data_IF_420726604505
#
_entry.id   IF_420726604505
#
_cell.length_a   1.000
_cell.length_b   1.000
_cell.length_c   1.000
_cell.angle_alpha   90.00
_cell.angle_beta   90.00
_cell.angle_gamma   90.00
#
_symmetry.space_group_name_H-M   'P 1'
#
loop_
_entity.id
_entity.type
_entity.pdbx_description
1 polymer ?
#
# COMPACT_ATOMS: atom_id res chain seq x y z
N UNK A 1 1.00 14.08 -3.31
CA UNK A 1 2.02 13.90 -3.58
C UNK A 1 1.73 12.55 -4.37
N UNK A 2 2.68 12.10 -4.93
CA UNK A 2 2.26 10.82 -6.35
C UNK A 2 3.03 9.50 -5.46
N UNK A 3 2.34 8.38 -5.24
CA UNK A 3 2.56 7.32 -4.63
C UNK A 3 3.72 6.61 -5.80
N UNK A 4 4.45 6.22 -5.41
CA UNK A 4 5.62 5.61 -6.18
C UNK A 4 5.36 4.40 -6.98
N UNK A 5 4.26 3.29 -5.86
CA UNK A 5 4.09 2.24 -6.68
C UNK A 5 2.66 2.27 -7.61
N UNK A 6 1.29 2.95 -6.95
CA UNK A 6 0.22 2.49 -7.89
C UNK A 6 0.06 4.12 -8.40
N UNK A 7 1.13 4.75 -8.55
CA UNK A 7 0.85 6.10 -9.58
C UNK A 7 -0.02 7.02 -9.33
N UNK A 8 -1.06 7.14 -8.20
CA UNK A 8 -2.32 7.78 -7.80
C UNK A 8 -1.63 9.22 -7.10
N UNK A 9 -2.26 10.22 -7.22
CA UNK A 9 -1.11 11.22 -6.34
C UNK A 9 -2.55 11.75 -5.00
N UNK A 10 -2.32 11.40 -3.79
CA UNK A 10 -3.23 10.88 -2.62
C UNK A 10 -2.46 11.82 -1.70
N UNK A 11 -3.29 12.07 -0.21
CA UNK A 11 -2.96 13.05 0.71
C UNK A 11 -2.10 12.03 1.93
N UNK A 12 -1.89 10.71 1.53
CA UNK A 12 -1.79 9.78 2.31
C UNK A 12 -0.21 9.03 2.04
N UNK A 13 0.59 10.23 0.98
CA UNK A 13 1.74 9.24 0.51
C UNK A 13 2.74 10.01 1.60
N UNK A 14 3.44 8.78 2.22
CA UNK A 14 4.39 8.62 3.22
C UNK A 14 5.89 8.38 2.77
N UNK A 15 7.03 8.76 3.02
CA UNK A 15 8.47 7.60 2.86
C UNK A 15 8.33 6.44 3.52
N UNK A 16 8.34 5.32 2.70
CA UNK A 16 8.19 3.97 3.66
C UNK A 16 9.58 3.94 4.15
N UNK A 17 9.74 3.22 5.19
CA UNK A 17 10.91 2.89 6.14
C UNK A 17 11.80 2.33 5.51
N UNK A 18 11.89 1.09 5.06
CA UNK A 18 12.49 0.48 4.44
C UNK A 18 13.33 1.00 3.27
N UNK A 19 12.63 1.94 2.47
CA UNK A 19 13.17 1.99 0.97
C UNK A 19 12.91 3.58 0.90
N UNK A 20 13.42 4.08 -0.34
CA UNK A 20 13.45 5.18 -0.61
C UNK A 20 12.20 5.65 -1.51
N UNK A 21 10.99 4.71 -1.37
CA UNK A 21 10.02 5.36 -2.11
C UNK A 21 8.90 5.51 -1.41
N UNK A 22 8.35 7.11 -1.89
CA UNK A 22 7.21 7.16 -1.02
C UNK A 22 5.88 6.35 -1.59
N UNK A 23 5.04 6.55 -0.62
CA UNK A 23 3.89 5.65 -0.45
C UNK A 23 2.74 5.71 0.19
N UNK A 24 1.72 5.70 -0.66
CA UNK A 24 0.28 5.83 0.26
C UNK A 24 0.28 4.57 0.78
N UNK A 25 -0.58 4.96 2.15
CA UNK A 25 -0.96 3.75 3.51
C UNK A 25 -1.22 2.49 3.02
N UNK A 26 -1.74 2.34 1.93
CA UNK A 26 -2.18 0.49 1.08
C UNK A 26 -1.21 0.42 0.36
N UNK A 27 -0.53 0.92 -0.20
CA UNK A 27 1.31 0.58 -1.21
C UNK A 27 1.98 0.14 0.33
N UNK A 28 2.20 0.89 1.45
CA UNK A 28 3.52 0.71 2.37
C UNK A 28 2.95 -0.23 2.83
N UNK A 29 1.10 -0.85 3.26
CA UNK A 29 1.16 -1.79 4.22
C UNK A 29 1.27 -3.26 3.34
N UNK A 30 1.51 -3.06 2.12
CA UNK A 30 1.27 -4.22 1.04
C UNK A 30 2.71 -4.52 1.27
N UNK A 31 4.02 -3.73 1.09
CA UNK A 31 5.75 -3.88 1.15
C UNK A 31 5.35 -4.42 2.26
N UNK A 32 4.95 -4.08 3.40
CA UNK A 32 5.57 -4.64 4.98
C UNK A 32 5.12 -5.88 5.15
N UNK A 33 3.76 -6.54 4.50
CA UNK A 33 3.63 -7.14 4.94
C UNK A 33 4.29 -8.56 3.75
N UNK A 34 4.76 -7.76 2.53
CA UNK A 34 5.48 -9.02 1.60
C UNK A 34 7.18 -9.11 2.70
N UNK A 35 7.16 -8.47 3.43
CA UNK A 35 8.68 -8.47 3.97
C UNK A 35 8.47 -9.27 5.26
N UNK A 36 7.22 -9.19 5.87
CA UNK A 36 7.01 -9.85 7.06
C UNK A 36 6.82 -11.59 6.34
N UNK A 37 6.22 -11.61 5.26
CA UNK A 37 6.33 -13.21 4.44
C UNK A 37 7.19 -13.78 4.34
N UNK A 38 8.33 -13.01 3.57
CA UNK A 38 9.82 -13.35 2.94
C UNK A 38 10.65 -13.58 4.56
N UNK A 39 10.24 -12.95 5.47
CA UNK A 39 11.00 -13.04 7.15
C UNK A 39 10.57 -13.82 7.71
N UNK A 40 9.66 -14.62 8.00
CA UNK A 40 9.13 -15.37 8.36
C UNK A 40 9.25 -16.73 8.28
N UNK A 41 10.04 -17.65 9.17
CA UNK A 41 10.05 -18.66 9.47
C UNK A 41 9.04 -19.86 9.41
N UNK A 42 7.93 -19.10 10.20
CA UNK A 42 6.68 -19.96 10.83
C UNK A 42 5.55 -19.98 9.44
N UNK A 43 5.23 -21.05 9.21
CA UNK A 43 4.25 -21.28 8.21
C UNK A 43 2.65 -21.11 8.10
N UNK A 44 2.33 -20.61 9.47
CA UNK A 44 0.98 -20.58 10.08
C UNK A 44 1.02 -19.23 10.14
N UNK A 45 2.52 -18.85 10.60
CA UNK A 45 2.03 -16.99 10.38
C UNK A 45 2.44 -16.17 8.39
N UNK A 46 3.04 -17.16 7.92
CA UNK A 46 3.26 -16.80 6.26
C UNK A 46 1.93 -16.71 5.67
N UNK A 47 0.79 -18.32 6.40
CA UNK A 47 -0.53 -18.21 5.67
C UNK A 47 -1.60 -17.34 6.63
N UNK A 48 -1.05 -16.60 7.57
CA UNK A 48 -1.99 -15.44 7.94
C UNK A 48 -1.38 -14.54 7.09
N UNK A 49 -0.58 -14.47 6.98
CA UNK A 49 0.29 -12.75 6.25
C UNK A 49 -0.66 -12.94 4.67
N UNK A 50 -0.58 -13.99 4.09
CA UNK A 50 -0.83 -14.41 3.09
C UNK A 50 -2.23 -13.73 2.65
N UNK A 51 -3.29 -14.08 3.81
CA UNK A 51 -4.62 -13.78 3.70
C UNK A 51 -4.51 -12.37 3.93
N UNK A 52 -3.88 -11.57 5.09
CA UNK A 52 -3.44 -10.19 5.27
C UNK A 52 -3.73 -9.71 3.50
N UNK A 53 -2.25 -9.96 2.79
CA UNK A 53 -2.16 -9.37 1.50
C UNK A 53 -3.31 -9.37 0.41
N UNK A 54 -3.62 -10.37 0.33
CA UNK A 54 -5.46 -10.71 -0.66
C UNK A 54 -6.48 -9.66 -0.02
N UNK A 55 -6.67 -9.38 1.04
CA UNK A 55 -7.49 -8.16 1.63
C UNK A 55 -7.00 -7.28 1.27
N UNK A 56 -5.32 -6.40 0.70
CA UNK A 56 -5.02 -5.42 0.84
C UNK A 56 -5.27 -5.11 -0.72
N UNK A 57 -4.62 -6.18 -1.47
CA UNK A 57 -5.16 -6.33 -2.83
C UNK A 57 -6.53 -5.97 -3.22
N UNK A 58 -7.57 -6.82 -2.42
CA UNK A 58 -8.68 -6.48 -2.74
C UNK A 58 -9.22 -4.98 -2.31
N UNK A 59 -8.56 -4.48 -1.06
CA UNK A 59 -9.23 -3.10 -1.22
C UNK A 59 -8.15 -2.47 -2.35
N UNK A 60 -6.85 -2.49 -3.17
CA UNK A 60 -6.49 -2.15 -3.67
C UNK A 60 -6.96 -1.64 -5.13
N UNK A 61 -7.90 -2.88 -5.69
CA UNK A 61 -8.78 -3.70 -6.85
C UNK A 61 -10.09 -2.62 -6.77
N UNK A 62 -10.71 -2.33 -5.20
CA UNK A 62 -11.93 -1.74 -5.02
C UNK A 62 -12.22 -0.07 -4.82
N UNK A 63 -10.56 0.42 -4.81
CA UNK A 63 -10.60 2.00 -4.95
C UNK A 63 -10.68 2.63 -6.04
N UNK A 64 -12.11 3.62 -5.91
CA UNK A 64 -12.54 4.66 -6.88
C UNK A 64 -11.38 4.92 -7.53
N UNK A 65 -11.69 5.59 -8.78
CA UNK A 65 -10.19 5.76 -9.67
C UNK A 65 -9.89 7.31 -8.74
N UNK A 66 -10.98 8.46 -7.90
CA UNK A 66 -10.95 9.62 -7.71
C UNK A 66 -10.84 9.17 -5.99
N UNK A 67 -10.22 8.27 -5.87
CA UNK A 67 -10.27 8.41 -4.31
C UNK A 67 -9.26 8.92 -3.96
N UNK A 68 -8.82 9.74 -3.12
CA UNK A 68 -8.08 10.65 -2.29
C UNK A 68 -7.57 11.86 -3.08
N UNK A 69 -7.92 12.03 -4.73
CA UNK A 69 -8.04 13.28 -5.25
C UNK A 69 -8.76 13.96 -4.47
N UNK A 70 -7.96 15.38 -4.29
CA UNK A 70 -8.16 17.05 -3.52
C UNK A 70 -8.82 17.35 -4.81
N UNK A 71 -9.98 18.11 -4.77
CA UNK A 71 -10.73 18.93 -6.10
C UNK A 71 -9.68 19.19 -6.09
N UNK A 72 -9.37 19.43 -7.42
CA UNK A 72 -8.48 20.88 -7.97
C UNK A 72 -8.99 22.20 -7.80
N UNK A 73 -8.78 23.03 -6.83
CA UNK A 73 -8.79 24.15 -6.74
C UNK A 73 -8.33 24.78 -8.02
N UNK A 74 -9.33 24.81 -8.87
CA UNK A 74 -8.76 25.81 -10.09
C UNK A 74 -8.89 27.15 -9.89
N UNK A 75 -7.66 27.71 -10.09
CA UNK A 75 -7.03 29.17 -9.99
C UNK A 75 -6.75 29.17 -11.67
#
# INVERSE_FOLDING_TARGET
MICAECLRDLPDVVKADDSNLYLCGLCHEKERVHWKILLSTDMEEQAFLANTLRVIERAELSRPKDYGRTPRTQR
#
